data_IF_956505712091
#
_entry.id   IF_956505712091
#
_cell.length_a   1.000
_cell.length_b   1.000
_cell.length_c   1.000
_cell.angle_alpha   90.00
_cell.angle_beta   90.00
_cell.angle_gamma   90.00
#
_symmetry.space_group_name_H-M   'P 1'
#
loop_
_entity.id
_entity.type
_entity.pdbx_description
1 polymer ?
#
# COMPACT_ATOMS: atom_id res chain seq x y z
N UNK A 1 -2.55 -20.01 12.67
CA UNK A 1 -3.68 -18.95 12.64
C UNK A 1 -3.94 -17.44 13.08
N UNK A 2 -3.55 -17.64 14.12
CA UNK A 2 -3.34 -16.10 14.93
C UNK A 2 -2.50 -14.79 14.55
N UNK A 3 -1.39 -15.36 13.99
CA UNK A 3 -0.28 -14.46 13.11
C UNK A 3 -1.02 -14.40 12.27
N UNK A 4 -1.66 -14.87 11.64
CA UNK A 4 -2.72 -14.38 10.11
C UNK A 4 -3.61 -13.38 10.11
N UNK A 5 -4.73 -13.98 11.42
CA UNK A 5 -5.55 -13.00 11.92
C UNK A 5 -4.92 -11.54 11.98
N UNK A 6 -3.73 -11.78 12.72
CA UNK A 6 -3.25 -10.19 13.64
C UNK A 6 -2.91 -9.54 12.03
N UNK A 7 -2.05 -10.11 11.25
CA UNK A 7 -1.70 -9.23 10.52
C UNK A 7 -2.79 -9.03 9.08
N UNK A 8 -3.79 -9.67 9.07
CA UNK A 8 -4.95 -9.44 7.90
C UNK A 8 -5.70 -8.65 8.64
N UNK A 9 -6.02 -8.60 9.89
CA UNK A 9 -6.56 -7.52 11.02
C UNK A 9 -6.34 -6.14 10.77
N UNK A 10 -4.66 -5.98 10.94
CA UNK A 10 -4.34 -4.75 10.58
C UNK A 10 -4.34 -3.87 9.33
N UNK A 11 -3.72 -5.26 8.28
CA UNK A 11 -4.30 -4.54 7.34
C UNK A 11 -5.25 -3.81 7.02
N UNK A 12 -6.50 -4.66 7.23
CA UNK A 12 -8.05 -3.72 6.89
C UNK A 12 -8.31 -2.59 7.71
N UNK A 13 -7.66 -2.52 9.27
CA UNK A 13 -7.98 -1.39 9.94
C UNK A 13 -7.01 -0.06 9.01
N UNK A 14 -5.67 -0.45 8.75
CA UNK A 14 -4.63 0.81 7.93
C UNK A 14 -5.30 1.07 6.80
N UNK A 15 -5.87 0.04 5.96
CA UNK A 15 -6.32 0.36 4.88
C UNK A 15 -7.50 1.37 4.85
N UNK A 16 -8.62 0.96 5.92
CA UNK A 16 -10.02 1.85 6.32
C UNK A 16 -9.40 3.49 6.64
N UNK A 17 -8.17 3.38 7.56
CA UNK A 17 -7.88 4.56 8.00
C UNK A 17 -7.07 5.46 7.11
N UNK A 18 -6.29 5.43 6.20
CA UNK A 18 -5.98 5.39 5.16
C UNK A 18 -7.15 6.25 4.21
N UNK A 19 -8.35 5.58 3.85
CA UNK A 19 -9.22 5.93 2.90
C UNK A 19 -9.97 6.72 3.67
N UNK A 20 -10.18 6.79 5.17
CA UNK A 20 -10.91 8.13 5.65
C UNK A 20 -10.58 9.49 6.06
N UNK A 21 -8.79 9.35 6.40
CA UNK A 21 -8.31 10.33 6.59
C UNK A 21 -7.38 11.18 5.97
N UNK A 22 -6.81 10.30 4.21
CA UNK A 22 -6.17 10.69 3.38
C UNK A 22 -7.09 10.32 1.84
N UNK A 23 -7.27 11.49 0.93
CA UNK A 23 -7.24 11.80 -0.24
C UNK A 23 -6.93 10.51 -1.36
N UNK A 24 -7.18 9.86 -1.21
CA UNK A 24 -6.58 8.31 -2.14
C UNK A 24 -6.75 8.43 -3.78
N UNK A 25 -5.47 9.18 -4.53
CA UNK A 25 -6.08 9.32 -5.68
C UNK A 25 -6.36 7.95 -6.62
N UNK A 26 -7.06 8.18 -7.38
CA UNK A 26 -7.19 6.73 -8.48
C UNK A 26 -6.34 6.95 -9.12
N UNK A 27 -5.94 5.33 -9.62
CA UNK A 27 -4.84 5.27 -11.08
C UNK A 27 -5.90 4.79 -11.69
N UNK A 28 -5.80 5.38 -13.31
CA UNK A 28 -6.44 5.24 -14.17
C UNK A 28 -5.95 3.51 -14.97
N UNK A 29 -5.10 3.02 -14.96
CA UNK A 29 -4.16 2.40 -15.22
C UNK A 29 -3.41 1.43 -14.27
N UNK A 30 -4.44 0.36 -13.69
CA UNK A 30 -3.74 -0.93 -12.70
C UNK A 30 -2.45 -1.12 -12.67
N UNK A 31 -1.87 -1.54 -13.79
CA UNK A 31 -0.61 -1.62 -14.65
C UNK A 31 0.79 -0.49 -14.04
N UNK A 32 0.48 0.41 -14.28
CA UNK A 32 1.29 1.97 -13.49
C UNK A 32 1.33 1.92 -11.64
N UNK A 33 0.39 1.18 -10.91
CA UNK A 33 0.94 0.52 -9.72
C UNK A 33 2.28 -0.01 -9.30
N UNK A 34 2.53 -1.07 -10.48
CA UNK A 34 3.93 -1.72 -10.08
C UNK A 34 5.25 -0.92 -10.26
N UNK A 35 5.01 -0.27 -11.58
CA UNK A 35 5.60 0.79 -12.01
C UNK A 35 6.43 1.47 -11.23
N UNK A 36 5.42 2.39 -10.17
CA UNK A 36 5.55 3.40 -9.10
C UNK A 36 6.14 2.86 -7.89
N UNK A 37 5.97 1.68 -7.43
CA UNK A 37 6.45 0.71 -6.62
C UNK A 37 7.82 0.43 -6.66
N UNK A 38 8.11 0.15 -7.96
CA UNK A 38 9.16 0.23 -8.08
C UNK A 38 10.00 0.83 -8.35
N UNK A 39 10.10 2.34 -8.89
CA UNK A 39 10.36 3.64 -9.10
C UNK A 39 10.74 4.14 -7.37
N UNK A 40 9.85 3.58 -6.67
CA UNK A 40 9.76 4.28 -5.51
C UNK A 40 11.42 3.37 -4.45
N UNK A 41 10.83 2.26 -4.70
CA UNK A 41 12.19 1.27 -3.97
C UNK A 41 13.64 1.45 -4.30
N UNK A 42 13.30 1.54 -5.83
CA UNK A 42 14.88 2.02 -6.36
C UNK A 42 14.85 3.47 -5.84
N UNK A 43 14.11 4.38 -5.96
CA UNK A 43 14.68 5.47 -5.16
C UNK A 43 15.50 5.50 -4.06
N UNK A 44 14.93 4.52 -3.17
CA UNK A 44 15.08 4.31 -1.60
C UNK A 44 15.84 3.30 -1.06
N UNK A 45 16.50 2.76 -2.33
CA UNK A 45 17.48 1.72 -2.44
C UNK A 45 18.95 2.48 -1.92
N UNK A 46 19.78 2.64 -1.08
CA UNK A 46 20.47 3.02 -0.26
C UNK A 46 21.46 2.14 -1.59
N UNK A 47 23.48 3.27 -2.02
CA UNK A 47 23.72 2.35 -2.65
C UNK A 47 24.51 1.59 -1.82
#
# INVERSE_FOLDING_TARGET
MLKFLLTFGAGVYTGIYITQNYEVPRVDEPGKLLEKAKEFADQYKKP
#
